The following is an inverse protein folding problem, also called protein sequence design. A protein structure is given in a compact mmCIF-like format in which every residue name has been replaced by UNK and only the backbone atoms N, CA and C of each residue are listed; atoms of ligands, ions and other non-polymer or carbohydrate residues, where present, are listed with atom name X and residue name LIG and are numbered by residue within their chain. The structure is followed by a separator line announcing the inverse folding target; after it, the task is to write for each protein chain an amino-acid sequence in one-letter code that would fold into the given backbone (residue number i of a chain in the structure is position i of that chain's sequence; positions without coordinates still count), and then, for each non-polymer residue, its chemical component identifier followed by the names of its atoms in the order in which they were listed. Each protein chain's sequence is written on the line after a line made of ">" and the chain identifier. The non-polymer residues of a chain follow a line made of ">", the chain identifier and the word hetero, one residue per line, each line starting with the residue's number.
data_IF_663118662808
#
_entry.id   IF_663118662808
#
_cell.length_a   1.000
_cell.length_b   1.000
_cell.length_c   1.000
_cell.angle_alpha   90.00
_cell.angle_beta   90.00
_cell.angle_gamma   90.00
#
_symmetry.space_group_name_H-M   'P 1'
#
loop_
_entity.id
_entity.type
_entity.pdbx_description
1 polymer ?
#
# COMPACT_ATOMS: atom_id res chain seq x y z
N UNK A 1 -32.56 31.31 2.15
CA UNK A 1 -31.38 30.91 2.92
C UNK A 1 -30.28 29.64 2.56
N UNK A 2 -29.19 30.32 2.72
CA UNK A 2 -28.02 29.64 2.19
C UNK A 2 -28.32 28.25 3.91
N UNK A 3 -28.27 26.93 3.78
CA UNK A 3 -28.15 25.92 4.51
C UNK A 3 -26.63 25.94 5.34
N UNK A 4 -27.08 25.89 6.35
CA UNK A 4 -25.64 25.41 7.07
C UNK A 4 -25.10 23.87 7.04
N UNK A 5 -25.91 23.22 6.63
CA UNK A 5 -25.71 21.29 6.25
C UNK A 5 -24.99 21.42 5.03
N UNK A 6 -24.52 20.54 4.68
CA UNK A 6 -23.40 20.43 3.54
C UNK A 6 -22.84 18.83 3.72
N UNK A 7 -22.62 17.86 2.28
CA UNK A 7 -22.00 16.81 2.00
C UNK A 7 -21.09 17.15 1.10
N UNK A 8 -20.24 15.18 1.48
CA UNK A 8 -19.26 15.43 0.64
C UNK A 8 -19.08 14.82 -0.91
N UNK A 9 -20.44 16.06 -1.29
CA UNK A 9 -20.99 15.31 -3.03
C UNK A 9 -20.14 16.51 -3.77
N UNK A 10 -19.81 16.78 -4.74
CA UNK A 10 -19.69 17.22 -5.84
C UNK A 10 -18.37 18.49 -5.01
N UNK A 11 -18.58 19.84 -5.12
CA UNK A 11 -17.37 20.90 -4.52
C UNK A 11 -17.75 21.73 -2.97
N UNK A 12 -18.59 19.90 -2.34
CA UNK A 12 -18.83 20.79 -1.01
C UNK A 12 -18.29 20.44 -0.11
N UNK A 13 -17.22 19.35 0.11
CA UNK A 13 -16.63 18.70 0.67
C UNK A 13 -16.21 19.19 1.84
N UNK A 14 -15.95 18.66 3.15
CA UNK A 14 -15.42 18.98 4.19
C UNK A 14 -14.13 19.96 4.18
N UNK A 15 -13.34 19.04 3.30
CA UNK A 15 -11.84 19.42 2.32
C UNK A 15 -11.66 21.09 1.96
N UNK A 16 -13.03 21.49 1.56
CA UNK A 16 -13.14 22.41 0.90
C UNK A 16 -14.05 23.61 1.64
N UNK A 17 -14.73 22.98 2.96
CA UNK A 17 -15.15 23.69 3.85
C UNK A 17 -14.02 24.30 5.15
N UNK A 18 -13.23 23.14 4.92
CA UNK A 18 -11.49 23.75 5.87
C UNK A 18 -11.16 25.02 5.10
N UNK A 19 -10.67 24.50 4.02
CA UNK A 19 -9.75 25.59 3.19
C UNK A 19 -11.07 27.07 3.14
N UNK A 20 -12.40 26.80 2.99
CA UNK A 20 -12.88 28.02 3.10
C UNK A 20 -12.73 28.80 4.30
N UNK A 21 -12.66 27.85 5.22
CA UNK A 21 -12.59 28.61 7.25
C UNK A 21 -11.03 28.39 6.92
N UNK A 22 -10.29 28.28 6.88
CA UNK A 22 -8.82 28.73 6.98
C UNK A 22 -8.48 30.09 6.12
N UNK A 23 -9.15 30.47 5.21
CA UNK A 23 -8.51 31.24 4.12
C UNK A 23 -9.24 32.72 4.67
N UNK A 24 -10.30 32.27 4.84
CA UNK A 24 -11.67 33.53 4.89
C UNK A 24 -11.79 33.86 6.60
N UNK A 25 -11.36 33.19 7.68
CA UNK A 25 -11.78 33.35 9.01
C UNK A 25 -10.31 34.12 9.56
N UNK A 26 -10.62 35.43 9.76
CA UNK A 26 -9.49 35.75 10.47
C UNK A 26 -8.92 35.36 11.53
N UNK A 27 -7.70 35.40 12.10
CA UNK A 27 -6.90 34.81 13.35
C UNK A 27 -7.04 33.80 13.93
N UNK A 28 -7.46 33.15 13.46
CA UNK A 28 -7.43 31.59 13.87
C UNK A 28 -6.18 31.14 14.25
N UNK A 29 -6.00 30.87 15.88
CA UNK A 29 -4.69 30.96 16.43
C UNK A 29 -4.72 29.43 17.13
N UNK A 30 -6.41 28.60 17.48
CA UNK A 30 -6.46 26.86 17.40
C UNK A 30 -7.28 26.35 16.66
N UNK A 31 -6.87 25.09 15.86
CA UNK A 31 -7.40 24.03 15.50
C UNK A 31 -8.00 23.01 16.18
N UNK A 32 -8.81 22.84 16.65
CA UNK A 32 -9.37 21.26 17.74
C UNK A 32 -9.52 20.53 16.86
N UNK A 33 -9.59 19.43 16.97
CA UNK A 33 -10.14 18.25 15.72
C UNK A 33 -10.66 17.00 17.04
N UNK A 34 -12.01 16.74 16.89
CA UNK A 34 -12.23 14.94 18.06
C UNK A 34 -12.64 14.50 16.91
N UNK A 35 -12.22 13.42 16.72
CA UNK A 35 -12.14 12.26 15.63
C UNK A 35 -11.74 10.88 16.64
N UNK A 36 -13.08 9.99 15.70
CA UNK A 36 -13.08 8.77 16.28
C UNK A 36 -11.86 7.54 16.04
N UNK A 37 -10.90 8.32 15.01
CA UNK A 37 -9.79 7.74 14.48
C UNK A 37 -8.99 8.47 13.85
N UNK A 38 -7.85 8.45 13.98
CA UNK A 38 -6.67 9.49 13.26
C UNK A 38 -6.20 8.50 11.64
N UNK A 39 -5.94 8.80 10.80
CA UNK A 39 -5.09 8.38 10.27
C UNK A 39 -4.66 10.10 9.05
N UNK A 40 -3.11 9.19 9.20
CA UNK A 40 -1.97 10.42 8.52
C UNK A 40 -2.58 10.73 6.98
N UNK A 41 -3.03 9.92 6.40
CA UNK A 41 -3.56 10.50 5.21
C UNK A 41 -4.87 11.36 5.07
N UNK A 42 -5.38 11.29 5.95
CA UNK A 42 -6.41 12.56 5.96
C UNK A 42 -6.04 14.45 6.42
N UNK A 43 -5.06 13.96 7.41
CA UNK A 43 -4.06 14.73 8.17
C UNK A 43 -3.57 15.64 6.66
N UNK A 44 -2.75 14.87 6.38
CA UNK A 44 -1.42 15.37 4.68
C UNK A 44 -2.44 15.95 3.64
N UNK A 45 -4.09 16.22 3.51
CA UNK A 45 -4.50 17.23 2.47
C UNK A 45 -4.89 18.11 3.16
N UNK A 46 -5.04 18.26 4.51
CA UNK A 46 -5.71 19.45 5.41
C UNK A 46 -4.52 20.02 5.48
N UNK A 47 -3.22 19.26 5.87
CA UNK A 47 -1.93 20.13 6.21
C UNK A 47 -1.11 21.69 5.19
N UNK A 48 -1.27 21.70 3.72
CA UNK A 48 -1.36 22.81 3.32
C UNK A 48 -1.99 24.22 4.12
N UNK A 49 -2.89 23.65 4.74
CA UNK A 49 -3.99 24.98 5.11
C UNK A 49 -3.64 25.42 6.47
N UNK A 50 -2.89 24.15 7.53
CA UNK A 50 -2.11 24.36 8.91
C UNK A 50 -1.07 25.01 8.54
N UNK A 51 -0.44 25.46 7.86
CA UNK A 51 0.92 26.24 8.17
C UNK A 51 0.61 27.61 8.92
N UNK A 52 0.07 27.95 9.26
CA UNK A 52 -0.09 29.51 9.78
C UNK A 52 -0.76 29.01 11.02
N UNK A 53 -0.92 28.03 11.19
CA UNK A 53 -1.98 27.79 12.32
C UNK A 53 -1.11 27.51 13.55
N UNK A 54 -1.22 28.20 14.65
CA UNK A 54 0.03 28.13 15.62
C UNK A 54 -0.26 26.82 16.54
N UNK A 55 -1.47 26.49 17.12
CA UNK A 55 -2.05 25.43 17.79
C UNK A 55 -2.99 24.27 17.02
N UNK A 56 -2.31 23.29 17.23
CA UNK A 56 -2.94 22.22 16.56
C UNK A 56 -3.53 20.81 17.54
N UNK A 57 -4.75 20.59 18.12
CA UNK A 57 -4.92 19.89 19.06
C UNK A 57 -5.66 18.61 18.41
N UNK A 58 -5.43 17.43 18.27
CA UNK A 58 -6.09 15.95 18.23
C UNK A 58 -6.32 15.54 18.96
N UNK A 59 -7.38 15.49 19.71
CA UNK A 59 -8.38 14.01 20.46
C UNK A 59 -9.13 12.67 19.68
N UNK A 60 -8.53 11.90 19.95
CA UNK A 60 -8.44 10.81 19.26
C UNK A 60 -9.22 9.90 20.21
N UNK A 61 -10.48 9.23 19.54
CA UNK A 61 -11.45 7.74 20.25
C UNK A 61 -10.26 7.01 20.16
N UNK A 62 -9.96 6.11 20.88
CA UNK A 62 -9.61 4.87 20.80
C UNK A 62 -10.33 3.32 20.99
N UNK A 63 -10.60 2.63 19.52
CA UNK A 63 -11.09 1.89 19.85
C UNK A 63 -10.62 0.66 21.01
N UNK A 64 -10.85 0.66 22.11
CA UNK A 64 -10.66 0.05 23.15
C UNK A 64 -11.18 -1.33 22.97
N UNK A 65 -11.80 -1.73 22.00
CA UNK A 65 -12.12 -3.10 21.67
C UNK A 65 -11.11 -3.94 21.42
N UNK A 66 -10.30 -3.72 20.42
CA UNK A 66 -9.11 -4.41 19.91
C UNK A 66 -8.17 -5.10 20.99
N UNK A 67 -7.90 -3.84 22.17
CA UNK A 67 -7.59 -4.19 23.56
C UNK A 67 -8.23 -5.47 24.55
N UNK A 68 -9.56 -5.06 24.43
CA UNK A 68 -10.26 -5.73 25.05
C UNK A 68 -10.48 -6.98 24.71
N UNK A 69 -10.68 -7.61 23.20
CA UNK A 69 -10.23 -8.82 23.22
C UNK A 69 -9.04 -9.28 23.48
N UNK A 70 -8.29 -8.83 23.22
CA UNK A 70 -6.78 -9.19 23.60
C UNK A 70 -6.77 -9.90 25.30
N UNK A 71 -7.38 -9.17 25.82
CA UNK A 71 -7.52 -9.59 27.25
C UNK A 71 -8.52 -10.50 27.69
N UNK A 72 -9.70 -10.40 27.26
CA UNK A 72 -10.59 -11.42 27.36
C UNK A 72 -10.22 -12.83 26.35
N UNK A 73 -9.32 -12.93 25.76
CA UNK A 73 -8.87 -13.90 25.43
C UNK A 73 -7.66 -14.63 26.40
N UNK A 74 -7.05 -13.45 27.37
CA UNK A 74 -5.81 -13.98 28.12
C UNK A 74 -6.59 -14.05 29.49
N UNK A 75 -8.10 -13.88 29.66
CA UNK A 75 -9.00 -13.84 31.11
C UNK A 75 -8.50 -12.96 32.32
N UNK A 76 -7.83 -11.58 31.92
CA UNK A 76 -7.01 -10.42 32.66
C UNK A 76 -8.46 -9.73 33.03
N UNK A 77 -8.52 -8.73 34.17
CA UNK A 77 -9.37 -7.85 34.27
C UNK A 77 -8.25 -6.56 33.75
N UNK A 78 -8.53 -5.83 32.72
CA UNK A 78 -8.06 -4.56 31.60
C UNK A 78 -8.04 -3.35 33.08
N UNK A 79 -7.27 -2.65 33.10
CA UNK A 79 -6.96 -1.61 33.46
C UNK A 79 -6.31 -0.66 32.34
N UNK A 80 -7.25 0.20 32.19
CA UNK A 80 -6.46 0.76 30.54
C UNK A 80 -4.71 1.39 31.04
N UNK A 81 -4.10 0.36 30.44
CA UNK A 81 -2.67 1.14 30.71
C UNK A 81 -2.74 2.29 29.54
N UNK A 82 -2.06 3.44 29.97
CA UNK A 82 -1.15 4.51 28.89
C UNK A 82 -0.43 4.60 28.23
N UNK A 83 0.44 3.28 28.63
CA UNK A 83 1.73 2.56 27.59
C UNK A 83 1.30 1.69 26.19
N UNK A 84 0.22 0.96 26.63
CA UNK A 84 -0.55 0.12 25.95
C UNK A 84 -1.14 1.15 24.53
N UNK A 85 -2.24 1.85 25.17
CA UNK A 85 -2.62 2.73 24.16
C UNK A 85 -1.43 3.45 23.00
N UNK A 86 -0.75 3.90 23.58
CA UNK A 86 0.38 4.45 22.93
C UNK A 86 0.86 3.82 22.15
N UNK A 87 1.28 2.46 22.40
CA UNK A 87 2.10 1.32 21.50
C UNK A 87 0.84 1.06 20.16
N UNK A 88 -0.30 1.04 20.59
CA UNK A 88 -1.41 0.95 19.54
C UNK A 88 -1.38 1.98 18.95
N UNK A 89 -1.34 2.84 19.47
CA UNK A 89 -1.62 4.00 18.27
C UNK A 89 -0.21 4.23 17.03
N UNK A 90 0.53 4.41 17.82
CA UNK A 90 1.65 4.25 17.11
C UNK A 90 2.29 2.99 15.86
N UNK A 91 1.31 1.65 16.36
CA UNK A 91 1.45 0.91 15.41
C UNK A 91 0.34 1.21 14.49
N UNK A 92 -0.66 1.54 14.64
CA UNK A 92 -1.69 1.84 13.50
C UNK A 92 -1.48 2.99 12.52
N UNK A 93 -0.44 3.70 13.19
CA UNK A 93 0.07 4.83 12.23
C UNK A 93 0.95 4.91 11.66
N UNK A 94 2.23 3.50 12.02
CA UNK A 94 2.79 2.81 11.03
C UNK A 94 2.12 1.92 10.28
N UNK A 95 1.54 1.38 10.27
CA UNK A 95 0.43 0.05 9.64
C UNK A 95 0.19 1.48 8.67
N UNK A 96 -0.88 2.50 8.83
CA UNK A 96 -1.13 3.51 7.76
C UNK A 96 -0.08 4.12 6.60
N UNK A 97 1.11 4.57 7.57
CA UNK A 97 2.54 5.09 7.12
C UNK A 97 2.94 3.99 5.61
N UNK A 98 2.84 2.73 6.33
CA UNK A 98 3.07 1.65 5.09
C UNK A 98 2.51 1.23 4.03
N UNK A 99 0.93 1.68 4.42
CA UNK A 99 -0.12 1.11 3.18
C UNK A 99 -0.81 2.49 2.17
N UNK A 100 -0.28 3.45 2.60
CA UNK A 100 0.06 4.87 1.74
C UNK A 100 0.36 4.91 0.33
N UNK A 101 -0.48 5.04 -0.91
CA UNK A 101 0.59 4.92 -1.93
C UNK A 101 1.64 6.04 -1.75
N UNK A 102 2.67 5.66 -2.96
CA UNK A 102 4.08 6.22 -2.72
C UNK A 102 4.12 7.53 -4.02
N UNK A 103 4.09 8.83 -3.27
CA UNK A 103 4.28 10.11 -3.88
C UNK A 103 4.91 10.94 -3.24
N UNK A 104 5.80 11.72 -4.04
CA UNK A 104 6.51 12.97 -3.02
C UNK A 104 5.71 13.41 -2.43
N UNK A 105 4.61 14.37 -2.55
CA UNK A 105 3.66 14.99 -2.12
C UNK A 105 3.36 14.07 -0.31
N UNK A 106 2.71 12.53 -0.54
CA UNK A 106 2.66 12.11 0.63
C UNK A 106 3.91 11.97 1.38
N UNK A 107 4.70 11.73 0.56
CA UNK A 107 6.27 11.68 1.74
C UNK A 107 6.48 12.92 2.35
N UNK A 108 6.28 13.91 1.66
CA UNK A 108 6.52 15.28 2.34
C UNK A 108 5.59 15.35 3.61
N UNK A 109 4.53 15.07 3.26
CA UNK A 109 3.07 15.63 4.23
C UNK A 109 4.05 14.34 5.48
N UNK A 110 4.08 12.97 5.05
CA UNK A 110 4.50 12.34 6.59
C UNK A 110 5.73 12.89 6.98
N UNK A 111 6.44 13.15 6.36
CA UNK A 111 7.56 14.12 7.29
C UNK A 111 7.93 15.35 8.44
N UNK A 112 6.73 16.29 7.53
CA UNK A 112 6.24 17.21 8.22
C UNK A 112 5.96 16.92 9.32
N UNK A 113 4.51 15.99 8.69
CA UNK A 113 3.66 15.59 10.20
C UNK A 113 4.57 15.34 11.61
N UNK A 114 5.50 14.32 11.05
CA UNK A 114 6.33 14.07 12.27
C UNK A 114 7.07 14.97 12.75
N UNK A 115 7.40 16.01 11.72
CA UNK A 115 8.05 17.22 12.39
C UNK A 115 7.44 18.26 13.30
N UNK A 116 5.67 18.31 12.90
CA UNK A 116 4.97 19.11 13.72
C UNK A 116 4.55 18.18 15.02
N UNK A 117 4.88 17.19 14.94
CA UNK A 117 4.19 16.86 16.12
C UNK A 117 5.41 16.88 17.21
N UNK A 118 7.02 16.75 16.68
CA UNK A 118 8.13 16.63 17.37
C UNK A 118 8.24 18.57 18.37
N UNK A 119 8.18 19.39 17.04
CA UNK A 119 8.14 21.00 17.32
C UNK A 119 6.63 21.28 18.16
N UNK A 120 6.00 20.37 18.70
CA UNK A 120 5.03 20.26 19.43
C UNK A 120 3.66 21.33 18.80
N UNK A 121 3.84 21.51 17.96
CA UNK A 121 2.90 22.13 17.13
C UNK A 121 1.07 21.77 16.84
N UNK A 122 1.36 20.24 16.80
CA UNK A 122 0.36 19.34 16.71
C UNK A 122 0.38 18.91 17.96
N UNK A 123 -0.28 18.88 19.32
CA UNK A 123 -0.67 17.57 19.81
C UNK A 123 -1.76 16.32 20.30
N UNK A 124 -1.39 15.93 20.01
CA UNK A 124 -1.98 14.51 19.95
C UNK A 124 -2.63 13.72 21.35
N UNK A 125 -3.69 13.88 21.76
CA UNK A 125 -3.90 12.87 23.02
C UNK A 125 -5.23 11.79 22.66
N UNK A 126 -5.16 10.98 23.42
CA UNK A 126 -6.20 9.36 23.60
C UNK A 126 -6.75 9.94 24.41
N UNK A 127 -8.34 9.79 24.24
CA UNK A 127 -9.57 9.33 25.19
C UNK A 127 -9.33 8.00 25.40
N UNK A 128 -9.59 7.56 27.11
CA UNK A 128 -9.99 6.31 27.37
C UNK A 128 -10.89 5.83 26.60
N UNK A 129 -12.41 6.59 27.04
CA UNK A 129 -13.50 5.97 26.59
C UNK A 129 -13.76 5.20 25.35
N UNK A 130 -14.43 4.24 25.84
CA UNK A 130 -15.04 3.51 24.10
C UNK A 130 -15.57 4.18 23.50
N UNK A 131 -16.57 4.87 23.49
CA UNK A 131 -17.85 5.42 22.73
C UNK A 131 -17.59 6.58 22.34
N UNK A 132 -16.26 7.54 22.11
CA UNK A 132 -16.19 8.58 21.42
C UNK A 132 -15.66 8.78 19.66
N UNK A 133 -17.53 9.08 19.55
CA UNK A 133 -17.38 8.25 17.94
C UNK A 133 -17.70 9.84 17.25
N UNK A 134 -18.01 10.98 18.30
CA UNK A 134 -17.76 12.26 17.91
C UNK A 134 -16.66 12.70 16.44
N UNK A 135 -17.37 13.58 15.52
CA UNK A 135 -15.96 14.37 14.67
C UNK A 135 -16.38 15.58 14.45
N UNK A 136 -15.98 16.37 15.98
CA UNK A 136 -16.20 17.73 15.81
C UNK A 136 -14.78 18.53 15.60
N UNK A 137 -14.83 19.60 14.52
CA UNK A 137 -13.88 20.52 14.12
C UNK A 137 -14.06 22.14 14.70
N UNK A 138 -13.16 22.30 15.68
CA UNK A 138 -13.18 23.77 15.81
C UNK A 138 -12.01 24.55 15.44
N UNK A 139 -12.19 25.76 15.39
CA UNK A 139 -11.23 26.92 14.51
C UNK A 139 -11.76 28.40 15.32
N UNK A 140 -10.81 28.94 16.06
CA UNK A 140 -11.50 29.64 17.59
C UNK A 140 -9.66 31.05 17.27
N UNK A 141 -10.02 31.86 17.72
CA UNK A 141 -8.78 32.91 17.66
C UNK A 141 -8.48 32.20 19.36
N UNK A 142 -7.28 32.94 19.86
CA UNK A 142 -6.56 32.49 21.61
C UNK A 142 -7.79 33.12 21.87
N UNK A 143 -8.27 34.21 21.91
CA UNK A 143 -8.99 34.76 23.03
C UNK A 143 -10.67 35.00 22.62
N UNK A 144 -11.21 33.71 22.81
CA UNK A 144 -12.28 33.46 21.54
C UNK A 144 -13.56 34.19 23.01
N UNK A 145 -14.45 34.79 22.02
CA UNK A 145 -15.29 35.87 22.88
C UNK A 145 -16.49 36.08 22.15
N UNK A 146 -17.51 36.58 22.85
CA UNK A 146 -18.76 37.21 21.82
C UNK A 146 -18.56 38.32 20.66
N UNK A 147 -17.48 38.86 20.71
CA UNK A 147 -17.36 39.44 19.94
C UNK A 147 -16.54 38.61 18.27
N UNK A 148 -15.86 37.74 18.89
CA UNK A 148 -14.85 37.09 18.25
C UNK A 148 -15.69 36.05 16.95
N UNK A 149 -14.93 36.02 15.77
CA UNK A 149 -15.60 35.38 15.08
C UNK A 149 -14.48 33.79 14.71
N UNK A 150 -15.40 32.56 14.87
CA UNK A 150 -14.75 30.76 14.82
C UNK A 150 -15.89 30.59 13.91
N UNK A 151 -15.22 28.93 13.70
CA UNK A 151 -16.68 28.03 13.05
C UNK A 151 -16.68 26.50 13.88
N UNK A 152 -17.24 25.81 14.23
CA UNK A 152 -17.51 24.60 14.39
C UNK A 152 -18.31 23.89 13.61
N UNK A 153 -17.36 22.83 12.76
CA UNK A 153 -17.85 21.88 11.91
C UNK A 153 -18.00 20.47 12.56
N UNK A 154 -19.25 19.65 12.55
CA UNK A 154 -19.40 18.62 12.88
C UNK A 154 -20.43 17.36 12.21
N UNK A 155 -20.38 16.39 12.42
CA UNK A 155 -21.32 15.41 11.51
C UNK A 155 -20.50 14.02 11.46
N UNK A 156 -20.43 13.01 10.40
CA UNK A 156 -20.59 11.85 10.15
C UNK A 156 -18.91 11.97 9.50
N UNK A 157 -18.20 12.75 8.81
CA UNK A 157 -17.15 12.92 8.40
C UNK A 157 -16.15 12.83 9.41
N UNK A 158 -14.95 11.81 8.98
CA UNK A 158 -13.40 11.87 9.76
C UNK A 158 -12.46 12.78 9.36
N UNK A 159 -11.16 12.53 9.81
CA UNK A 159 -10.36 13.41 9.17
C UNK A 159 -9.44 12.15 8.36
N UNK A 160 -10.15 11.64 7.31
CA UNK A 160 -9.42 10.66 6.53
C UNK A 160 -9.46 11.09 5.01
N UNK A 161 -8.87 10.39 4.06
CA UNK A 161 -8.94 11.11 2.55
C UNK A 161 -10.71 10.72 2.12
N UNK A 162 -11.27 9.78 2.62
CA UNK A 162 -12.52 9.73 1.98
C UNK A 162 -13.44 10.73 2.84
N UNK A 163 -13.51 10.10 4.11
CA UNK A 163 -14.14 11.41 5.18
C UNK A 163 -14.18 13.16 4.43
N UNK A 164 -13.11 13.37 3.97
CA UNK A 164 -12.71 14.57 3.76
C UNK A 164 -13.12 14.91 2.02
N UNK A 165 -13.45 13.99 1.69
CA UNK A 165 -14.39 14.20 0.43
C UNK A 165 -12.94 14.28 -0.92
N UNK A 166 -11.64 14.24 -0.71
CA UNK A 166 -10.83 14.31 -1.73
C UNK A 166 -10.62 13.25 -2.69
N UNK A 167 -11.16 12.51 -2.82
CA UNK A 167 -11.32 11.12 -3.76
C UNK A 167 -12.42 11.54 -4.77
N UNK A 168 -12.43 11.21 -5.79
CA UNK A 168 -13.68 11.21 -6.49
C UNK A 168 -14.79 10.23 -6.28
N UNK A 169 -14.63 9.13 -5.69
CA UNK A 169 -15.23 8.08 -4.89
C UNK A 169 -14.88 8.49 -3.34
N UNK A 170 -15.28 9.61 -2.82
CA UNK A 170 -15.55 9.87 -1.15
C UNK A 170 -16.49 8.98 -0.89
N UNK A 171 -16.73 8.74 0.71
CA UNK A 171 -17.85 8.68 1.58
C UNK A 171 -19.08 9.45 1.33
N UNK A 172 -20.27 9.33 0.97
CA UNK A 172 -21.08 10.09 1.53
C UNK A 172 -21.22 10.10 2.73
N UNK A 173 -20.67 11.57 3.13
CA UNK A 173 -20.93 12.11 4.85
C UNK A 173 -21.53 13.33 4.47
N UNK A 174 -22.06 13.67 5.86
CA UNK A 174 -23.35 14.44 5.96
C UNK A 174 -22.87 15.62 7.48
N UNK A 175 -22.79 16.83 7.10
CA UNK A 175 -22.34 17.75 8.36
C UNK A 175 -22.70 19.27 8.38
N UNK A 176 -22.66 19.79 8.97
CA UNK A 176 -22.84 20.64 9.75
C UNK A 176 -22.28 21.77 9.73
N UNK A 177 -21.89 23.39 9.17
CA UNK A 177 -20.87 24.51 9.97
C UNK A 177 -21.76 25.27 10.95
N UNK A 178 -21.59 25.75 11.85
CA UNK A 178 -21.91 26.43 12.74
C UNK A 178 -20.96 27.34 13.48
N UNK A 179 -21.77 28.69 13.43
CA UNK A 179 -20.49 29.76 13.62
C UNK A 179 -20.92 31.13 14.53
N UNK A 180 -22.20 30.86 15.30
CA UNK A 180 -22.72 31.25 16.60
C UNK A 180 -21.86 31.42 17.74
N UNK A 181 -21.54 32.11 18.29
CA UNK A 181 -21.06 32.20 19.31
C UNK A 181 -20.94 30.78 21.03
N UNK A 182 -22.75 31.22 20.70
CA UNK A 182 -23.11 29.99 21.79
C UNK A 182 -22.57 28.22 21.20
N UNK A 183 -22.58 28.18 19.93
CA UNK A 183 -22.13 26.69 19.66
C UNK A 183 -20.86 26.28 19.88
N UNK A 184 -20.04 27.61 19.08
CA UNK A 184 -18.36 27.41 19.23
C UNK A 184 -18.23 27.17 20.85
N UNK A 185 -18.87 27.78 21.35
CA UNK A 185 -18.36 27.94 23.41
C UNK A 185 -18.44 26.62 23.54
N UNK A 186 -20.00 25.94 23.47
CA UNK A 186 -20.45 25.32 23.97
C UNK A 186 -19.27 23.33 23.67
N UNK A 187 -19.02 23.77 22.23
CA UNK A 187 -18.01 22.46 22.05
C UNK A 187 -16.71 22.81 22.41
N UNK A 188 -16.04 24.21 22.34
CA UNK A 188 -15.09 24.35 22.97
C UNK A 188 -14.92 23.74 24.78
N UNK A 189 -15.95 24.02 24.97
CA UNK A 189 -15.87 23.46 26.20
C UNK A 189 -16.04 22.24 26.52
N UNK A 190 -16.78 21.48 25.65
CA UNK A 190 -16.85 19.93 25.38
C UNK A 190 -15.81 19.54 25.41
N UNK A 191 -14.70 19.83 24.47
CA UNK A 191 -13.66 20.09 24.14
C UNK A 191 -12.41 19.68 25.22
N UNK A 192 -12.63 21.24 25.92
CA UNK A 192 -11.70 20.84 27.15
C UNK A 192 -11.67 19.69 28.14
N UNK A 193 -13.04 19.50 28.20
CA UNK A 193 -13.47 18.45 29.62
C UNK A 193 -12.32 17.23 29.19
N UNK A 194 -12.91 17.00 27.61
CA UNK A 194 -12.26 15.37 27.37
C UNK A 194 -10.68 15.76 27.04
N UNK A 195 -10.29 16.51 26.60
CA UNK A 195 -8.98 17.08 26.63
C UNK A 195 -8.40 16.72 27.70
N UNK A 196 -8.57 17.06 28.81
CA UNK A 196 -8.09 16.74 30.57
C UNK A 196 -8.05 15.83 31.14
N UNK A 197 -9.28 14.88 30.50
CA UNK A 197 -9.20 13.66 30.97
C UNK A 197 -8.47 12.32 30.25
N UNK A 198 -7.63 13.26 28.96
CA UNK A 198 -6.94 12.55 28.10
C UNK A 198 -5.55 11.84 28.01
N UNK A 199 -5.03 11.16 27.62
CA UNK A 199 -3.54 10.88 27.71
C UNK A 199 -3.04 11.18 26.73
N UNK A 200 -1.82 12.01 27.04
CA UNK A 200 -1.05 12.51 26.14
C UNK A 200 -0.22 11.39 25.00
N UNK A 201 -0.58 10.69 23.99
CA UNK A 201 0.08 9.98 23.18
C UNK A 201 1.25 10.39 22.81
N UNK A 202 1.63 11.32 22.22
CA UNK A 202 3.10 11.86 21.55
C UNK A 202 3.61 12.99 22.51
N UNK A 203 4.81 13.23 22.57
CA UNK A 203 5.77 12.51 22.01
C UNK A 203 6.88 11.56 22.45
N UNK A 204 7.27 10.50 22.65
CA UNK A 204 8.08 9.96 22.96
C UNK A 204 8.57 8.83 22.05
N UNK A 205 8.08 8.35 20.95
CA UNK A 205 9.18 7.97 19.94
C UNK A 205 8.53 8.30 18.41
N UNK A 206 7.99 9.10 18.07
CA UNK A 206 7.70 9.22 16.66
C UNK A 206 8.68 9.43 15.60
N UNK A 207 10.03 9.55 16.11
CA UNK A 207 11.08 9.56 15.46
C UNK A 207 11.44 8.62 14.94
N UNK A 208 11.40 7.27 16.11
CA UNK A 208 11.85 5.58 15.29
C UNK A 208 10.69 5.81 13.90
N UNK A 209 9.55 6.04 13.98
CA UNK A 209 8.86 6.30 12.73
C UNK A 209 9.55 6.12 11.25
N UNK A 210 10.35 7.59 11.52
CA UNK A 210 11.21 7.28 10.27
C UNK A 210 11.90 6.18 10.03
N UNK A 211 12.39 5.48 10.72
CA UNK A 211 13.89 4.54 11.11
C UNK A 211 13.22 3.16 10.74
N UNK A 212 11.65 3.35 10.97
CA UNK A 212 10.92 1.71 10.76
C UNK A 212 10.42 1.76 9.46
N UNK A 213 10.24 2.45 8.80
CA UNK A 213 9.30 2.52 7.60
C UNK A 213 10.15 2.78 6.34
N UNK A 214 9.35 3.03 5.09
CA UNK A 214 10.45 3.40 3.91
C UNK A 214 10.64 4.59 3.81
N UNK A 215 10.53 5.72 4.98
CA UNK A 215 10.91 6.87 4.74
C UNK A 215 12.40 7.04 5.39
N UNK A 216 13.04 5.84 6.03
CA UNK A 216 14.26 5.84 6.37
C UNK A 216 15.27 6.27 5.30
N UNK A 217 16.08 7.29 5.33
CA UNK A 217 17.10 7.69 4.56
C UNK A 217 18.26 7.71 4.84
N UNK A 218 18.89 7.04 6.03
CA UNK A 218 19.69 6.46 6.61
C UNK A 218 20.62 5.29 5.78
N UNK A 219 20.22 4.37 5.04
CA UNK A 219 20.35 3.86 4.37
C UNK A 219 21.57 4.66 2.92
N UNK A 220 22.87 3.55 3.13
CA UNK A 220 23.96 3.46 2.24
C UNK A 220 23.60 3.33 0.47
N UNK A 221 24.35 4.25 -0.31
CA UNK A 221 23.91 3.54 -1.74
C UNK A 221 24.46 2.08 -1.65
N UNK A 222 25.16 1.71 -1.04
CA UNK A 222 26.04 0.65 -1.09
C UNK A 222 25.04 -0.74 -0.60
N UNK A 223 24.10 -0.17 0.91
CA UNK A 223 23.07 -1.24 0.90
C UNK A 223 22.14 -1.00 0.46
N UNK A 224 21.55 -0.02 -0.45
CA UNK A 224 20.79 -0.15 -1.26
C UNK A 224 21.46 -0.82 -2.75
N UNK A 225 22.31 -1.19 -2.97
CA UNK A 225 22.63 -1.85 -3.88
C UNK A 225 22.90 -3.74 -3.82
N UNK A 226 22.93 -3.75 -2.04
CA UNK A 226 23.06 -5.13 -1.68
C UNK A 226 21.87 -5.51 -1.85
N UNK A 227 21.16 -5.27 -1.42
CA UNK A 227 19.12 -4.67 -1.14
C UNK A 227 18.88 -5.53 -2.67
N UNK A 228 19.29 -4.57 -3.37
CA UNK A 228 18.76 -5.03 -5.08
C UNK A 228 19.68 -6.37 -5.49
N UNK A 229 20.82 -6.44 -4.63
CA UNK A 229 21.28 -7.73 -5.53
C UNK A 229 20.48 -8.95 -4.47
N UNK A 230 20.12 -8.81 -3.12
CA UNK A 230 18.85 -10.11 -2.31
C UNK A 230 18.22 -9.79 -3.44
N UNK A 231 17.18 -9.33 -3.94
CA UNK A 231 16.04 -9.13 -4.10
C UNK A 231 15.80 -9.46 -5.60
N UNK A 232 16.87 -9.58 -6.49
CA UNK A 232 16.89 -9.91 -8.18
C UNK A 232 17.67 -11.25 -7.90
N UNK A 233 18.45 -11.76 -7.44
CA UNK A 233 19.57 -12.68 -7.58
C UNK A 233 19.78 -13.45 -5.96
N UNK A 234 19.06 -13.14 -5.04
CA UNK A 234 19.32 -14.01 -3.50
C UNK A 234 17.80 -15.65 -3.82
N UNK A 235 17.52 -15.59 -4.74
CA UNK A 235 16.43 -16.79 -5.15
C UNK A 235 17.45 -17.86 -5.97
N UNK A 236 18.61 -16.90 -6.78
CA UNK A 236 19.50 -18.17 -7.58
C UNK A 236 20.61 -18.60 -6.84
N UNK A 237 20.84 -17.97 -5.20
CA UNK A 237 21.81 -18.41 -4.66
C UNK A 237 21.20 -19.59 -4.05
N UNK A 238 19.97 -19.58 -3.54
CA UNK A 238 19.36 -20.83 -3.08
C UNK A 238 19.26 -21.59 -3.56
N UNK A 239 18.91 -21.89 -5.12
CA UNK A 239 18.52 -22.39 -6.13
C UNK A 239 19.96 -23.62 -6.50
N UNK A 240 19.51 -25.12 -6.25
CA UNK A 240 20.30 -26.02 -6.22
C UNK A 240 20.64 -26.53 -8.04
N UNK A 241 21.07 -26.02 -8.88
CA UNK A 241 21.53 -26.19 -10.26
C UNK A 241 21.16 -27.73 -10.83
N UNK A 242 21.80 -28.40 -9.45
CA UNK A 242 21.69 -30.02 -9.82
C UNK A 242 20.49 -30.62 -10.12
N UNK A 243 18.82 -29.76 -9.39
CA UNK A 243 17.71 -30.45 -9.70
C UNK A 243 17.08 -30.11 -11.45
N UNK A 244 18.19 -29.32 -11.79
CA UNK A 244 17.65 -28.89 -13.54
C UNK A 244 18.50 -30.19 -14.21
N UNK A 245 19.85 -30.46 -13.85
CA UNK A 245 20.39 -31.16 -14.34
C UNK A 245 20.03 -32.35 -14.33
N UNK A 246 18.98 -32.99 -13.90
CA UNK A 246 18.58 -33.67 -14.03
C UNK A 246 17.29 -33.80 -14.41
N UNK A 247 16.92 -32.67 -15.53
CA UNK A 247 15.88 -32.84 -16.19
C UNK A 247 16.78 -32.92 -17.76
N UNK A 248 18.09 -32.77 -17.81
CA UNK A 248 18.94 -32.50 -19.09
C UNK A 248 19.31 -34.25 -19.04
N UNK A 249 18.40 -35.09 -20.27
CA UNK A 249 19.16 -36.17 -21.03
C UNK A 249 20.28 -36.19 -21.24
N UNK A 250 21.24 -37.77 -20.76
CA UNK A 250 22.53 -38.34 -20.71
C UNK A 250 22.94 -37.60 -21.78
N UNK A 251 22.21 -37.96 -23.00
CA UNK A 251 23.09 -37.76 -23.90
C UNK A 251 23.53 -36.35 -24.40
N UNK A 252 23.21 -35.03 -23.65
CA UNK A 252 23.65 -33.90 -23.68
C UNK A 252 24.43 -33.36 -22.64
N UNK A 253 25.73 -33.09 -23.74
CA UNK A 253 25.88 -32.01 -22.40
C UNK A 253 25.95 -30.74 -21.49
N UNK A 254 26.00 -30.94 -20.00
CA UNK A 254 25.75 -30.31 -19.07
C UNK A 254 26.47 -28.92 -19.43
N UNK A 255 26.25 -27.65 -19.77
CA UNK A 255 26.46 -26.32 -19.77
C UNK A 255 25.69 -25.20 -19.00
N UNK A 256 26.85 -25.07 -18.06
CA UNK A 256 26.12 -24.08 -16.77
C UNK A 256 25.19 -23.26 -17.21
N UNK A 257 25.89 -22.22 -18.13
CA UNK A 257 25.06 -21.37 -18.89
C UNK A 257 23.57 -21.81 -19.32
N UNK A 258 23.77 -23.10 -19.90
CA UNK A 258 22.33 -23.04 -20.21
C UNK A 258 20.94 -23.55 -19.34
N UNK A 259 21.92 -24.29 -17.85
CA UNK A 259 20.63 -24.50 -16.83
C UNK A 259 20.48 -23.20 -15.89
N UNK A 260 21.10 -22.13 -15.99
CA UNK A 260 21.12 -20.78 -15.67
C UNK A 260 20.58 -19.91 -16.59
N UNK A 261 20.21 -19.93 -17.50
CA UNK A 261 19.15 -19.50 -18.51
C UNK A 261 17.92 -19.84 -18.58
N UNK A 262 17.93 -21.50 -18.43
CA UNK A 262 16.70 -22.47 -17.96
C UNK A 262 16.01 -22.09 -17.03
N UNK A 263 16.61 -21.76 -15.40
CA UNK A 263 16.29 -21.56 -14.40
C UNK A 263 15.47 -20.09 -14.38
N UNK A 264 16.29 -18.55 -15.49
CA UNK A 264 16.01 -18.04 -15.46
C UNK A 264 14.70 -17.71 -16.18
N UNK A 265 14.10 -18.01 -17.17
CA UNK A 265 13.76 -18.39 -18.14
C UNK A 265 12.10 -18.76 -17.59
N UNK A 266 12.53 -19.86 -16.75
CA UNK A 266 10.95 -20.55 -16.33
C UNK A 266 11.06 -19.93 -14.83
N UNK A 267 11.21 -19.08 -14.17
CA UNK A 267 11.24 -18.56 -12.95
C UNK A 267 10.01 -16.73 -13.82
N UNK A 268 10.69 -16.53 -15.07
CA UNK A 268 10.18 -15.49 -16.00
C UNK A 268 8.64 -15.84 -15.85
N UNK A 269 8.84 -16.73 -16.83
CA UNK A 269 7.51 -17.31 -17.29
C UNK A 269 6.37 -17.20 -15.99
N UNK A 270 6.98 -18.21 -14.92
CA UNK A 270 5.74 -18.55 -13.70
C UNK A 270 5.46 -16.49 -13.14
N UNK A 271 6.32 -15.97 -13.25
CA UNK A 271 5.81 -14.09 -12.67
C UNK A 271 5.21 -13.24 -13.33
N UNK A 272 5.76 -13.31 -14.59
CA UNK A 272 5.43 -12.75 -15.95
C UNK A 272 4.52 -13.27 -16.86
N UNK A 273 3.96 -14.78 -17.24
CA UNK A 273 3.42 -14.96 -17.53
C UNK A 273 3.72 -15.36 -19.79
N UNK A 274 5.27 -15.55 -19.01
CA UNK A 274 6.42 -15.54 -20.71
C UNK A 274 7.39 -14.57 -20.35
N UNK A 275 8.50 -14.52 -21.31
CA UNK A 275 9.48 -14.45 -21.19
C UNK A 275 10.42 -14.37 -23.04
N UNK A 276 11.37 -13.99 -23.31
CA UNK A 276 12.26 -13.72 -24.62
C UNK A 276 13.70 -14.54 -23.87
N UNK A 277 13.96 -15.58 -25.33
CA UNK A 277 15.47 -15.85 -25.06
C UNK A 277 15.69 -15.42 -26.64
N UNK A 278 17.01 -14.47 -26.33
CA UNK A 278 17.52 -13.44 -27.14
C UNK A 278 19.14 -14.14 -27.36
N UNK A 279 19.59 -14.97 -27.07
CA UNK A 279 20.97 -15.39 -27.44
C UNK A 279 21.42 -15.95 -28.69
N UNK A 280 22.88 -15.25 -28.33
CA UNK A 280 23.48 -15.59 -30.06
C UNK A 280 23.35 -17.06 -30.57
N UNK A 281 23.22 -16.94 -32.01
CA UNK A 281 22.85 -18.23 -32.96
C UNK A 281 24.19 -19.26 -32.53
N UNK A 282 23.96 -20.55 -31.98
CA UNK A 282 24.40 -21.77 -31.53
C UNK A 282 24.54 -21.85 -30.45
N UNK A 283 24.25 -21.40 -29.34
CA UNK A 283 23.73 -21.50 -27.99
C UNK A 283 23.19 -22.38 -27.01
N UNK A 284 22.48 -23.08 -27.90
CA UNK A 284 21.27 -23.85 -27.60
C UNK A 284 20.48 -23.50 -27.30
N UNK A 285 19.82 -22.80 -27.56
CA UNK A 285 18.08 -22.05 -27.24
C UNK A 285 16.97 -23.42 -27.29
N UNK A 286 17.34 -24.14 -28.22
CA UNK A 286 15.99 -25.66 -27.92
C UNK A 286 16.47 -26.25 -26.94
N UNK A 287 17.40 -26.56 -26.77
CA UNK A 287 17.40 -27.29 -25.16
C UNK A 287 17.58 -26.57 -24.20
N UNK A 288 17.45 -24.96 -23.99
CA UNK A 288 17.05 -24.23 -23.07
C UNK A 288 15.42 -24.18 -23.17
N UNK A 289 15.03 -23.71 -24.23
CA UNK A 289 13.63 -24.26 -24.42
C UNK A 289 13.29 -25.77 -24.03
N UNK A 290 13.84 -26.73 -23.86
CA UNK A 290 13.11 -27.90 -23.72
C UNK A 290 13.40 -28.31 -22.26
N UNK A 291 14.61 -27.72 -21.40
CA UNK A 291 14.56 -27.94 -20.19
C UNK A 291 13.48 -27.03 -19.81
N UNK A 292 13.03 -25.79 -20.05
CA UNK A 292 12.09 -25.57 -19.14
C UNK A 292 10.57 -25.85 -19.72
N UNK A 293 10.14 -26.43 -20.70
CA UNK A 293 9.15 -27.42 -21.10
C UNK A 293 9.15 -28.45 -20.29
N UNK A 294 9.78 -29.15 -19.88
CA UNK A 294 10.09 -30.20 -19.18
C UNK A 294 9.76 -30.11 -17.69
N UNK A 295 10.82 -29.04 -17.38
CA UNK A 295 10.38 -28.31 -15.84
C UNK A 295 8.69 -28.00 -15.82
N UNK A 296 7.77 -27.38 -16.85
CA UNK A 296 6.85 -26.80 -16.63
C UNK A 296 5.88 -28.18 -16.40
N UNK A 297 6.16 -29.18 -17.22
CA UNK A 297 5.60 -30.40 -17.41
C UNK A 297 5.42 -31.10 -15.88
N UNK A 298 6.95 -31.11 -15.45
CA UNK A 298 7.18 -32.36 -14.07
C UNK A 298 6.20 -31.50 -12.89
N UNK A 299 6.11 -29.89 -13.03
CA UNK A 299 5.85 -29.19 -11.78
C UNK A 299 3.88 -29.09 -11.62
N UNK A 300 3.28 -29.36 -13.35
CA UNK A 300 2.24 -28.72 -13.56
C UNK A 300 1.30 -30.59 -13.76
N UNK A 301 2.18 -31.47 -13.47
CA UNK A 301 1.91 -32.76 -14.18
C UNK A 301 1.30 -33.25 -15.95
N UNK A 302 1.19 -34.69 -15.76
CA UNK A 302 1.11 -35.39 -17.00
C UNK A 302 -0.02 -34.48 -17.76
N UNK A 303 -1.04 -33.57 -17.43
CA UNK A 303 -2.13 -33.19 -18.88
C UNK A 303 -1.50 -31.82 -19.16
N UNK A 304 0.13 -31.40 -19.07
CA UNK A 304 -0.15 -29.95 -19.43
C UNK A 304 0.33 -30.20 -20.74
N UNK A 305 0.13 -29.29 -21.37
CA UNK A 305 0.06 -29.10 -22.89
C UNK A 305 0.76 -27.54 -23.35
N UNK A 306 1.99 -28.00 -24.07
CA UNK A 306 2.98 -27.10 -24.78
C UNK A 306 2.98 -27.23 -26.40
N UNK A 307 2.41 -26.08 -27.01
CA UNK A 307 2.68 -25.49 -28.45
C UNK A 307 3.92 -25.37 -29.31
N UNK A 308 4.53 -26.04 -29.49
CA UNK A 308 6.14 -25.46 -30.04
C UNK A 308 5.96 -24.71 -31.91
N UNK A 309 5.85 -23.84 -31.97
CA UNK A 309 6.16 -23.11 -33.25
C UNK A 309 7.18 -23.05 -33.59
N UNK A 310 7.12 -23.29 -34.78
CA UNK A 310 8.90 -23.67 -35.39
C UNK A 310 9.56 -23.14 -37.46
N UNK A 311 10.31 -22.36 -37.59
CA UNK A 311 10.46 -22.48 -38.94
C UNK A 311 10.77 -23.89 -39.44
N UNK A 312 10.28 -24.22 -40.98
CA UNK A 312 10.48 -25.58 -41.37
C UNK A 312 11.29 -25.80 -41.50
N UNK A 313 12.80 -25.13 -41.39
CA UNK A 313 13.92 -26.06 -41.80
C UNK A 313 14.49 -26.58 -40.33
N UNK A 314 13.24 -26.16 -39.13
CA UNK A 314 14.04 -26.81 -37.65
C UNK A 314 13.31 -27.37 -37.45
N UNK A 315 12.08 -27.99 -38.06
CA UNK A 315 10.98 -29.49 -37.67
C UNK A 315 11.64 -30.41 -37.28
N UNK A 316 12.94 -31.05 -37.61
CA UNK A 316 13.43 -32.59 -37.60
C UNK A 316 14.13 -32.11 -36.15
N UNK A 317 14.89 -30.84 -35.89
CA UNK A 317 15.53 -30.46 -34.88
C UNK A 317 14.50 -30.35 -33.62
N UNK A 318 13.31 -29.84 -33.60
CA UNK A 318 12.50 -29.62 -32.25
C UNK A 318 11.56 -31.03 -31.83
N UNK A 319 11.39 -31.80 -33.09
CA UNK A 319 10.85 -33.14 -32.82
C UNK A 319 12.26 -33.95 -32.64
N UNK A 320 12.85 -34.08 -32.66
CA UNK A 320 14.04 -34.90 -32.29
C UNK A 320 14.17 -34.65 -30.43
N UNK A 321 14.65 -33.27 -30.17
CA UNK A 321 15.10 -32.74 -29.38
C UNK A 321 14.06 -33.12 -28.08
N UNK A 322 12.60 -32.66 -28.58
CA UNK A 322 11.23 -32.79 -27.33
C UNK A 322 11.29 -34.26 -26.87
N UNK A 323 11.26 -35.38 -28.32
CA UNK A 323 11.26 -36.74 -27.57
C UNK A 323 12.40 -37.67 -26.90
N UNK A 324 14.10 -36.70 -26.93
CA UNK A 324 14.96 -36.61 -26.26
C UNK A 324 14.47 -36.23 -24.91
N UNK A 325 13.70 -35.34 -24.38
CA UNK A 325 13.52 -35.03 -23.11
C UNK A 325 12.36 -35.48 -22.69
N UNK A 326 11.89 -36.61 -22.91
CA UNK A 326 10.40 -37.27 -23.21
C UNK A 326 9.26 -36.70 -23.10
N UNK A 327 8.42 -35.79 -23.60
CA UNK A 327 7.84 -34.61 -23.36
C UNK A 327 6.92 -34.64 -24.61
N UNK A 328 7.04 -35.23 -25.76
CA UNK A 328 6.42 -35.62 -26.77
C UNK A 328 5.01 -35.70 -26.63
N UNK A 329 4.39 -36.38 -25.90
CA UNK A 329 3.20 -36.63 -25.29
C UNK A 329 2.15 -35.54 -25.09
N UNK A 330 2.95 -34.56 -24.58
CA UNK A 330 2.72 -33.06 -24.10
C UNK A 330 2.47 -31.92 -25.20
N UNK A 331 3.66 -32.38 -26.10
CA UNK A 331 4.07 -31.26 -26.94
C UNK A 331 3.05 -31.31 -28.70
N UNK A 332 2.34 -30.29 -28.93
CA UNK A 332 2.01 -30.35 -30.34
C UNK A 332 2.75 -29.57 -31.05
N UNK A 333 3.19 -29.63 -32.62
CA UNK A 333 4.38 -28.89 -33.20
C UNK A 333 3.74 -28.36 -34.55
N UNK A 334 3.94 -27.44 -34.75
CA UNK A 334 3.28 -25.97 -36.22
C UNK A 334 4.19 -25.60 -36.45
N UNK A 335 4.24 -26.14 -37.82
CA UNK A 335 5.68 -25.16 -38.78
C UNK A 335 4.55 -23.47 -38.61
N UNK A 336 5.87 -22.88 -38.74
CA UNK A 336 5.11 -21.08 -38.97
C UNK A 336 4.21 -20.81 -40.16
N UNK A 337 4.84 -21.34 -41.29
CA UNK A 337 3.73 -21.53 -42.54
C UNK A 337 2.50 -22.33 -42.37
N UNK A 338 2.13 -22.82 -41.25
CA UNK A 338 1.10 -23.54 -41.17
C UNK A 338 0.08 -22.71 -39.57
N UNK A 339 0.75 -21.90 -39.46
CA UNK A 339 0.38 -20.93 -38.02
C UNK A 339 -1.23 -20.82 -38.30
N UNK A 340 -2.11 -20.18 -39.60
CA UNK A 340 -3.41 -19.97 -39.91
C UNK A 340 -4.22 -21.49 -39.39
N UNK A 341 -4.16 -22.31 -39.82
CA UNK A 341 -4.69 -23.77 -39.15
C UNK A 341 -5.29 -24.06 -37.61
N UNK A 342 -4.13 -22.94 -36.86
CA UNK A 342 -3.82 -23.06 -35.11
C UNK A 342 -5.35 -21.98 -34.88
N UNK A 343 -4.92 -20.71 -35.73
CA UNK A 343 -5.97 -19.49 -35.10
C UNK A 343 -7.76 -20.01 -35.72
N UNK A 344 -7.46 -20.41 -36.87
CA UNK A 344 -8.97 -21.16 -37.45
C UNK A 344 -9.49 -22.27 -36.45
N UNK A 345 -9.40 -22.29 -34.97
CA UNK A 345 -10.03 -23.00 -34.54
C UNK A 345 -9.65 -24.27 -34.63
N UNK A 346 -9.71 -25.03 -35.78
CA UNK A 346 -9.67 -26.63 -35.45
C UNK A 346 -9.15 -27.67 -34.74
N UNK A 347 -8.09 -27.05 -34.17
CA UNK A 347 -7.67 -27.66 -32.71
C UNK A 347 -7.66 -26.54 -31.07
N UNK A 348 -8.48 -27.09 -30.38
CA UNK A 348 -8.97 -26.31 -28.69
C UNK A 348 -7.57 -27.06 -28.02
N UNK A 349 -7.54 -25.90 -27.08
CA UNK A 349 -6.45 -25.89 -25.84
C UNK A 349 -4.99 -25.77 -26.13
N UNK A 350 -4.25 -24.55 -25.90
CA UNK A 350 -3.51 -24.63 -25.90
C UNK A 350 -2.81 -23.11 -24.52
N UNK A 351 -1.84 -23.89 -23.93
CA UNK A 351 -1.55 -22.89 -22.64
C UNK A 351 -0.24 -22.40 -22.64
N UNK A 352 0.83 -22.25 -23.43
CA UNK A 352 2.26 -21.80 -23.70
C UNK A 352 2.15 -21.67 -24.89
N UNK A 353 2.30 -20.31 -25.60
CA UNK A 353 3.01 -19.87 -26.95
C UNK A 353 4.44 -19.82 -26.66
N UNK A 354 5.42 -20.46 -27.11
CA UNK A 354 6.64 -19.88 -27.57
C UNK A 354 7.47 -19.27 -28.61
N UNK A 355 7.43 -18.51 -29.05
CA UNK A 355 7.78 -17.71 -30.34
C UNK A 355 9.19 -17.45 -30.23
N UNK A 356 10.15 -17.90 -30.70
CA UNK A 356 11.50 -17.43 -30.77
C UNK A 356 11.71 -16.87 -32.31
N UNK A 357 12.26 -15.80 -32.21
CA UNK A 357 12.62 -15.12 -33.13
C UNK A 357 14.32 -15.03 -33.29
#
# INVERSE_FOLDING_TARGET
>A
MSTKFFTNKSNNSLLKKFEGVFKNLPNIHNFDALVGYFRATGYFKLRPYLENIPEIRILVGINVDVILEKYHSLGQQHIIDPQETKDEFIKKLKEDIQGADYSKDIEEGIVQFIKDIVDKKITIKAHPEKNLHAKIYIFKPKDFNEYSTGSVITGSSNLTESGLGSREKSNYEFNVELRDYDDIRFASEEFELLWSESVDILPVDISGLKEDTYLNDKFTPFELYIKLLIEYFGKRIEYDPTNIDLLLPDKYKRLTYQSEAAIEGYEKLMKYNGFFLADVVGLGKTIVASIIAKKFVFENGYHSKILIVYPPALEDNWKKTIKDFHIDNNTYFVSTGSLHKVLDGTNRTIQIQMNMI
#
